data_IF_557135954390
#
_entry.id   IF_557135954390
#
_cell.length_a   1.000
_cell.length_b   1.000
_cell.length_c   1.000
_cell.angle_alpha   90.00
_cell.angle_beta   90.00
_cell.angle_gamma   90.00
#
_symmetry.space_group_name_H-M   'P 1'
#
loop_
_entity.id
_entity.type
_entity.pdbx_description
1 polymer ?
#
# COMPACT_ATOMS: atom_id res chain seq x y z
N UNK A 1 25.63 3.43 -42.98
CA UNK A 1 26.19 2.46 -41.27
C UNK A 1 25.00 1.78 -40.18
N UNK A 2 24.74 0.47 -40.50
CA UNK A 2 23.78 0.31 -39.21
C UNK A 2 24.26 0.02 -38.12
N UNK A 3 23.32 -0.08 -37.19
CA UNK A 3 23.48 -0.61 -35.55
C UNK A 3 23.55 0.36 -34.18
N UNK A 4 22.88 0.18 -33.28
CA UNK A 4 21.57 -1.17 -32.87
C UNK A 4 20.49 -0.67 -32.18
N UNK A 5 20.05 -1.39 -31.48
CA UNK A 5 18.57 -1.76 -30.85
C UNK A 5 19.16 -1.33 -29.34
N UNK A 6 18.14 -0.23 -28.93
CA UNK A 6 18.01 -0.86 -27.55
C UNK A 6 17.11 -1.58 -26.33
N UNK A 7 18.14 -1.95 -25.74
CA UNK A 7 17.06 -3.55 -24.96
C UNK A 7 16.07 -3.42 -24.20
N UNK A 8 15.17 -3.94 -24.50
CA UNK A 8 14.00 -4.21 -23.66
C UNK A 8 14.03 -4.96 -22.28
N UNK A 9 13.36 -4.08 -21.28
CA UNK A 9 13.01 -5.32 -20.10
C UNK A 9 13.96 -6.34 -19.26
N UNK A 10 15.31 -6.09 -19.60
CA UNK A 10 16.17 -7.03 -18.68
C UNK A 10 16.74 -6.43 -17.43
N UNK A 11 16.69 -5.37 -17.50
CA UNK A 11 17.46 -4.76 -16.19
C UNK A 11 17.16 -5.07 -14.61
N UNK A 12 15.68 -5.18 -14.64
CA UNK A 12 15.17 -5.76 -13.13
C UNK A 12 15.54 -7.36 -13.42
N UNK A 13 14.95 -7.98 -14.25
CA UNK A 13 15.37 -9.29 -14.00
C UNK A 13 16.80 -9.97 -13.70
N UNK A 14 17.85 -9.29 -14.48
CA UNK A 14 19.18 -8.83 -15.04
C UNK A 14 19.73 -8.99 -13.13
N UNK A 15 19.20 -7.75 -12.36
CA UNK A 15 19.58 -7.36 -11.48
C UNK A 15 19.15 -8.93 -10.12
N UNK A 16 17.97 -9.16 -10.23
CA UNK A 16 17.10 -9.84 -9.32
C UNK A 16 18.35 -11.69 -9.35
N UNK A 17 18.19 -11.61 -10.97
CA UNK A 17 19.17 -12.76 -11.01
C UNK A 17 20.80 -13.08 -10.56
N UNK A 18 21.42 -11.49 -10.98
CA UNK A 18 22.57 -11.72 -10.03
C UNK A 18 22.69 -11.91 -8.45
N UNK A 19 21.86 -11.15 -7.82
CA UNK A 19 21.61 -11.40 -6.46
C UNK A 19 21.61 -12.85 -6.34
N UNK A 20 20.63 -13.45 -7.10
CA UNK A 20 20.40 -15.16 -6.54
C UNK A 20 21.51 -15.76 -7.29
N UNK A 21 22.45 -15.61 -7.71
CA UNK A 21 24.06 -16.28 -7.94
C UNK A 21 25.03 -16.08 -7.47
N UNK A 22 25.07 -14.88 -7.07
CA UNK A 22 26.27 -14.21 -5.77
C UNK A 22 26.16 -14.94 -4.48
N UNK A 23 24.78 -15.06 -3.69
CA UNK A 23 24.30 -15.59 -2.30
C UNK A 23 24.75 -16.62 -2.24
N UNK A 24 25.36 -17.62 -2.20
CA UNK A 24 25.70 -18.91 -0.88
C UNK A 24 24.82 -18.34 0.53
N UNK A 25 24.11 -18.35 0.50
CA UNK A 25 22.56 -18.06 1.76
C UNK A 25 21.56 -18.96 1.51
N UNK A 26 21.71 -20.18 1.74
CA UNK A 26 20.35 -20.75 2.94
C UNK A 26 19.37 -20.23 3.90
N UNK A 27 19.09 -18.98 2.87
CA UNK A 27 18.01 -18.36 3.78
C UNK A 27 16.24 -18.28 3.59
N UNK A 28 15.70 -18.22 4.22
CA UNK A 28 13.93 -18.09 3.27
C UNK A 28 13.89 -16.90 2.27
N UNK A 29 14.64 -15.88 2.81
CA UNK A 29 14.49 -14.37 1.59
C UNK A 29 14.74 -15.17 -0.02
N UNK A 30 15.80 -16.25 -0.09
CA UNK A 30 16.04 -16.64 -1.21
C UNK A 30 15.05 -17.49 -1.83
N UNK A 31 13.86 -18.17 -0.87
CA UNK A 31 12.89 -18.78 -1.43
C UNK A 31 11.31 -17.21 -1.70
N UNK A 32 11.69 -16.59 -1.37
CA UNK A 32 10.50 -15.79 -1.71
C UNK A 32 10.81 -14.91 -2.99
N UNK A 33 12.56 -14.66 -2.99
CA UNK A 33 12.68 -13.92 -4.75
C UNK A 33 12.86 -15.02 -6.24
N UNK A 34 12.81 -16.27 -5.37
CA UNK A 34 12.86 -17.45 -6.47
C UNK A 34 11.14 -17.85 -6.95
N UNK A 35 10.34 -17.78 -5.86
CA UNK A 35 9.20 -17.68 -6.10
C UNK A 35 8.20 -16.38 -6.95
N UNK A 36 9.04 -15.34 -6.49
CA UNK A 36 8.44 -13.85 -7.68
C UNK A 36 9.41 -14.14 -9.14
N UNK A 37 10.40 -14.78 -9.16
CA UNK A 37 11.15 -15.06 -10.64
C UNK A 37 10.63 -16.18 -11.29
N UNK A 38 10.10 -17.29 -10.28
CA UNK A 38 9.09 -18.45 -11.36
C UNK A 38 7.79 -17.52 -12.25
N UNK A 39 6.85 -16.61 -11.56
CA UNK A 39 6.00 -15.95 -11.43
C UNK A 39 6.04 -15.21 -13.39
N UNK A 40 7.59 -15.32 -14.17
CA UNK A 40 8.62 -14.46 -14.82
C UNK A 40 8.25 -14.93 -16.21
N UNK A 41 8.71 -16.38 -16.10
CA UNK A 41 8.78 -17.39 -17.65
C UNK A 41 7.84 -17.86 -17.87
N UNK A 42 7.62 -17.93 -18.63
CA UNK A 42 6.17 -18.70 -18.95
C UNK A 42 5.70 -18.32 -20.44
N UNK A 43 6.07 -19.17 -21.45
CA UNK A 43 5.68 -19.22 -22.79
C UNK A 43 4.60 -19.62 -23.46
N UNK A 44 4.18 -18.47 -24.63
CA UNK A 44 2.76 -18.58 -25.20
C UNK A 44 2.82 -20.11 -26.28
N UNK A 45 1.63 -20.74 -25.73
CA UNK A 45 0.39 -21.65 -25.93
C UNK A 45 0.41 -22.89 -25.30
N UNK A 46 -0.29 -22.90 -24.45
CA UNK A 46 -1.11 -23.87 -24.45
C UNK A 46 -2.75 -23.39 -23.56
N UNK A 47 -3.73 -23.97 -23.48
CA UNK A 47 -4.83 -23.66 -23.04
C UNK A 47 -4.88 -24.48 -22.35
N UNK A 48 -6.05 -23.63 -21.30
CA UNK A 48 -7.00 -24.46 -20.39
C UNK A 48 -6.26 -24.53 -18.77
N UNK A 49 -7.05 -23.97 -17.60
CA UNK A 49 -7.18 -24.42 -16.46
C UNK A 49 -6.34 -23.65 -15.15
N UNK A 50 -6.86 -22.44 -15.06
CA UNK A 50 -6.39 -22.68 -13.34
C UNK A 50 -7.45 -21.59 -12.96
N UNK A 51 -8.67 -21.89 -12.58
CA UNK A 51 -9.91 -21.48 -11.93
C UNK A 51 -9.91 -20.96 -10.62
N UNK A 52 -9.86 -20.31 -9.55
CA UNK A 52 -10.55 -19.46 -8.48
C UNK A 52 -10.34 -20.91 -7.44
N UNK A 53 -9.55 -20.22 -6.56
CA UNK A 53 -9.49 -20.97 -5.07
C UNK A 53 -10.40 -19.75 -4.42
N UNK A 54 -12.02 -19.63 -4.06
CA UNK A 54 -12.67 -19.17 -3.32
C UNK A 54 -14.10 -20.47 -3.35
N UNK A 55 -14.04 -21.45 -2.15
CA UNK A 55 -15.38 -21.57 -1.43
C UNK A 55 -16.01 -22.15 -2.10
N UNK A 56 -16.10 -23.64 -2.38
CA UNK A 56 -17.67 -24.34 -1.64
C UNK A 56 -17.31 -25.51 -1.48
N UNK A 57 -18.03 -26.26 -0.55
CA UNK A 57 -18.90 -27.41 -0.08
C UNK A 57 -17.67 -28.69 0.46
N UNK A 58 -17.60 -28.88 1.74
CA UNK A 58 -17.85 -30.31 2.20
C UNK A 58 -18.86 -30.56 3.14
N UNK A 59 -19.91 -30.68 2.75
CA UNK A 59 -21.62 -30.96 3.58
C UNK A 59 -21.51 -32.79 2.94
N UNK A 60 -21.80 -33.55 4.06
CA UNK A 60 -22.06 -35.05 3.77
C UNK A 60 -21.15 -36.53 3.31
N UNK A 61 -20.29 -36.59 4.21
CA UNK A 61 -20.74 -38.11 4.97
C UNK A 61 -19.94 -38.58 6.47
N UNK A 62 -20.88 -38.36 7.41
CA UNK A 62 -20.71 -39.40 8.43
C UNK A 62 -21.59 -39.79 9.20
N UNK A 63 -21.76 -40.92 9.83
CA UNK A 63 -23.14 -40.99 10.22
C UNK A 63 -23.47 -40.46 11.91
N UNK A 64 -24.10 -40.96 12.60
CA UNK A 64 -24.66 -40.52 13.95
C UNK A 64 -23.67 -41.31 14.79
N UNK A 65 -22.73 -40.43 15.88
CA UNK A 65 -22.61 -41.52 16.75
C UNK A 65 -22.02 -40.25 17.77
N UNK A 66 -22.39 -40.83 19.51
CA UNK A 66 -21.77 -40.28 20.61
C UNK A 66 -20.11 -39.81 20.69
N UNK A 67 -19.91 -38.64 20.99
CA UNK A 67 -18.35 -38.61 21.70
C UNK A 67 -18.56 -37.31 22.23
N UNK A 68 -19.15 -37.34 23.66
CA UNK A 68 -19.06 -35.97 25.04
C UNK A 68 -18.19 -36.30 24.76
N UNK A 69 -18.03 -34.53 25.35
CA UNK A 69 -16.59 -34.20 26.57
C UNK A 69 -15.01 -34.26 26.39
N UNK A 70 -14.94 -33.24 25.37
CA UNK A 70 -13.63 -32.93 25.65
C UNK A 70 -13.25 -31.73 24.85
N UNK A 71 -13.34 -30.58 26.10
CA UNK A 71 -12.74 -29.30 25.19
C UNK A 71 -13.62 -28.16 25.57
N UNK A 72 -12.86 -27.24 27.27
CA UNK A 72 -13.25 -26.01 27.97
C UNK A 72 -13.81 -25.11 26.85
N UNK A 73 -14.67 -24.35 27.32
CA UNK A 73 -15.04 -23.28 26.90
C UNK A 73 -13.86 -22.01 26.31
N UNK A 74 -13.52 -22.23 24.89
CA UNK A 74 -13.37 -21.07 23.96
C UNK A 74 -13.52 -19.99 23.81
N UNK A 75 -12.94 -19.23 24.41
CA UNK A 75 -13.28 -17.41 24.45
C UNK A 75 -12.81 -16.84 23.44
N UNK A 76 -14.29 -17.65 22.54
CA UNK A 76 -14.50 -17.09 21.18
C UNK A 76 -15.33 -15.52 21.39
N UNK A 77 -14.61 -14.46 20.57
CA UNK A 77 -15.36 -13.28 20.75
C UNK A 77 -16.19 -13.16 19.88
N UNK A 78 -17.75 -13.61 19.53
CA UNK A 78 -18.41 -13.92 18.87
C UNK A 78 -19.87 -12.52 18.75
N UNK A 79 -19.15 -11.21 18.65
CA UNK A 79 -19.08 -10.21 18.10
C UNK A 79 -18.68 -9.67 16.88
N UNK A 80 -19.38 -9.44 15.87
CA UNK A 80 -19.20 -8.41 14.81
C UNK A 80 -19.71 -7.43 15.34
N UNK A 81 -18.90 -5.76 15.46
CA UNK A 81 -18.85 -4.83 16.09
C UNK A 81 -20.10 -4.32 14.92
N UNK A 82 -21.21 -3.86 15.41
CA UNK A 82 -22.07 -2.86 14.92
C UNK A 82 -20.97 -1.69 13.94
N UNK A 83 -21.92 -1.68 13.05
CA UNK A 83 -21.31 -0.63 11.77
C UNK A 83 -21.35 0.75 12.28
N UNK A 84 -20.08 1.40 12.94
CA UNK A 84 -19.83 2.17 13.22
C UNK A 84 -19.78 2.97 12.06
N UNK A 85 -20.81 4.05 11.66
CA UNK A 85 -20.33 5.09 10.90
C UNK A 85 -19.54 6.09 10.95
N UNK A 86 -18.40 6.57 10.88
CA UNK A 86 -17.87 8.00 11.48
C UNK A 86 -18.64 8.78 11.14
N UNK A 87 -18.54 9.47 12.56
CA UNK A 87 -19.77 11.19 12.44
C UNK A 87 -19.54 11.69 11.11
N UNK A 88 -18.02 12.06 10.35
CA UNK A 88 -18.36 12.17 9.18
C UNK A 88 -19.31 12.06 8.09
N UNK A 89 -19.47 10.83 8.43
CA UNK A 89 -20.88 9.93 7.64
C UNK A 89 -21.97 10.52 7.35
N UNK A 90 -22.59 10.68 8.85
CA UNK A 90 -23.55 10.92 9.05
C UNK A 90 -23.68 12.75 8.87
N UNK A 91 -22.65 13.43 8.83
CA UNK A 91 -22.68 14.87 8.70
C UNK A 91 -22.20 15.39 7.35
N UNK A 92 -22.24 14.14 6.25
CA UNK A 92 -22.04 14.26 5.20
C UNK A 92 -23.35 13.86 4.29
N UNK A 93 -24.41 13.48 4.81
CA UNK A 93 -25.53 12.89 4.41
C UNK A 93 -26.62 14.07 4.63
N UNK A 94 -26.46 14.70 6.03
CA UNK A 94 -27.08 16.14 6.31
C UNK A 94 -27.45 17.22 5.12
N UNK A 95 -26.19 17.12 4.27
CA UNK A 95 -25.60 18.04 3.50
C UNK A 95 -26.41 17.87 2.29
N UNK A 96 -26.81 16.87 1.85
CA UNK A 96 -27.38 16.35 0.67
C UNK A 96 -28.96 17.02 0.75
N UNK A 97 -29.70 17.08 1.92
CA UNK A 97 -30.87 17.01 1.70
C UNK A 97 -31.43 18.96 1.81
N UNK A 98 -30.88 19.79 1.66
CA UNK A 98 -31.20 21.35 1.83
C UNK A 98 -30.95 22.15 0.37
N UNK A 99 -32.03 22.45 -0.60
CA UNK A 99 -31.73 22.98 -1.71
C UNK A 99 -31.99 24.87 -0.93
N UNK A 100 -31.05 25.02 -0.85
CA UNK A 100 -30.80 26.63 -0.60
C UNK A 100 -30.75 27.44 -1.83
N UNK A 101 -31.59 28.41 -2.68
CA UNK A 101 -31.63 28.95 -3.44
C UNK A 101 -30.79 30.30 -4.41
N UNK A 102 -30.10 30.57 -2.66
CA UNK A 102 -29.27 31.90 -2.55
C UNK A 102 -27.47 31.35 -2.59
N UNK A 103 -26.95 30.47 -2.44
CA UNK A 103 -25.65 30.44 -2.68
C UNK A 103 -25.20 30.36 -3.96
N UNK A 104 -24.30 31.55 -4.58
CA UNK A 104 -23.69 31.91 -5.99
C UNK A 104 -22.71 30.64 -6.20
N UNK A 105 -23.47 29.30 -7.14
CA UNK A 105 -22.33 28.76 -7.63
C UNK A 105 -21.41 28.62 -7.67
N UNK A 106 -20.35 28.62 -6.92
CA UNK A 106 -18.97 28.28 -6.97
C UNK A 106 -18.66 27.51 -8.09
N UNK A 107 -18.06 27.69 -8.95
CA UNK A 107 -18.04 27.14 -10.21
C UNK A 107 -16.85 26.30 -10.12
N UNK A 108 -16.93 24.99 -9.93
CA UNK A 108 -15.57 23.96 -8.93
C UNK A 108 -15.40 23.75 -10.34
N UNK A 109 -13.63 24.00 -10.94
CA UNK A 109 -12.82 23.46 -11.37
C UNK A 109 -13.37 22.27 -12.22
N UNK A 110 -13.75 21.78 -13.42
CA UNK A 110 -14.21 20.05 -13.72
C UNK A 110 -13.50 19.64 -15.24
N UNK A 111 -13.36 18.39 -14.75
CA UNK A 111 -13.55 18.30 -16.05
C UNK A 111 -14.77 16.93 -16.42
N UNK A 112 -15.45 18.04 -16.86
CA UNK A 112 -16.64 17.80 -18.03
C UNK A 112 -16.67 16.07 -18.70
N UNK A 113 -18.02 16.55 -18.60
CA UNK A 113 -18.69 14.92 -19.21
C UNK A 113 -17.66 14.65 -20.32
N UNK A 114 -17.46 13.35 -21.11
CA UNK A 114 -17.05 13.05 -22.71
C UNK A 114 -17.71 13.77 -23.60
N UNK A 115 -17.49 13.96 -24.67
CA UNK A 115 -18.61 14.72 -25.66
C UNK A 115 -18.47 13.20 -26.55
N UNK A 116 -19.66 13.30 -27.41
CA UNK A 116 -19.81 12.18 -28.66
C UNK A 116 -18.88 11.61 -29.21
N UNK A 117 -17.81 12.73 -30.00
CA UNK A 117 -16.68 11.65 -30.72
C UNK A 117 -15.55 11.51 -30.13
N UNK A 118 -15.37 11.88 -28.25
CA UNK A 118 -14.30 11.69 -27.72
C UNK A 118 -14.44 10.01 -26.96
N UNK A 119 -12.97 9.61 -26.63
CA UNK A 119 -13.49 7.89 -26.64
C UNK A 119 -14.14 7.93 -24.91
N UNK A 120 -14.52 7.30 -24.35
CA UNK A 120 -15.10 7.32 -23.30
C UNK A 120 -14.10 6.78 -22.01
N UNK A 121 -13.96 7.96 -20.80
CA UNK A 121 -13.00 8.02 -19.84
C UNK A 121 -13.47 7.11 -19.03
N UNK A 122 -12.25 6.80 -18.32
CA UNK A 122 -12.23 5.79 -17.38
C UNK A 122 -11.52 6.45 -16.37
N UNK A 123 -11.95 6.85 -14.74
CA UNK A 123 -11.68 7.44 -14.50
C UNK A 123 -10.66 6.06 -13.21
N UNK A 124 -9.87 6.26 -12.36
CA UNK A 124 -9.19 5.36 -11.79
C UNK A 124 -8.58 5.31 -10.46
N UNK A 125 -9.72 5.38 -9.02
CA UNK A 125 -8.69 6.00 -7.64
C UNK A 125 -8.04 5.02 -7.22
N UNK A 126 -6.51 5.55 -6.92
CA UNK A 126 -5.57 5.06 -6.17
C UNK A 126 -4.40 4.91 -7.30
N UNK A 127 -3.35 4.40 -6.72
CA UNK A 127 -1.93 4.27 -7.13
C UNK A 127 -1.60 3.05 -6.67
N UNK A 128 -2.19 1.94 -5.95
CA UNK A 128 -1.55 0.79 -5.65
C UNK A 128 -1.94 -0.52 -6.48
N UNK A 129 -1.43 -1.70 -5.70
CA UNK A 129 -1.62 -3.48 -6.79
C UNK A 129 -2.11 -3.23 -7.95
N UNK A 130 -3.79 -2.90 -7.59
CA UNK A 130 -4.63 -2.94 -8.49
C UNK A 130 -4.71 -1.97 -9.39
N UNK A 131 -4.74 -0.44 -8.88
CA UNK A 131 -4.75 0.36 -9.62
C UNK A 131 -3.60 0.16 -11.03
N UNK A 132 -2.62 0.08 -10.81
CA UNK A 132 -1.13 -0.12 -10.87
C UNK A 132 -1.12 -1.45 -12.38
N UNK A 133 -1.85 -2.29 -11.91
CA UNK A 133 -2.24 -3.79 -12.15
C UNK A 133 -3.15 -3.41 -13.65
N UNK A 134 -4.09 -2.94 -13.46
CA UNK A 134 -5.48 -2.16 -14.16
C UNK A 134 -4.83 -1.25 -15.33
N UNK A 135 -3.67 0.05 -15.07
CA UNK A 135 -3.52 0.82 -16.12
C UNK A 135 -2.93 0.53 -16.51
N UNK A 136 -1.81 -0.52 -16.37
CA UNK A 136 -0.67 -1.60 -16.89
C UNK A 136 -1.69 -2.11 -18.54
N UNK A 137 -2.46 -2.77 -18.80
CA UNK A 137 -3.17 -3.74 -19.35
C UNK A 137 -4.53 -2.95 -20.01
N UNK A 138 -5.20 -1.74 -19.61
CA UNK A 138 -6.41 -0.81 -20.52
C UNK A 138 -5.79 -0.48 -21.56
N UNK A 139 -6.90 -0.71 -22.32
CA UNK A 139 -6.68 -0.50 -23.97
C UNK A 139 -6.84 1.17 -24.08
N UNK A 140 -5.99 1.83 -24.09
CA UNK A 140 -5.74 3.40 -24.26
C UNK A 140 -6.41 3.75 -25.58
N UNK A 141 -6.08 2.30 -26.59
CA UNK A 141 -6.95 3.29 -28.06
C UNK A 141 -8.49 3.39 -27.95
N UNK A 142 -8.97 2.51 -26.99
CA UNK A 142 -10.46 2.39 -26.78
C UNK A 142 -10.90 3.83 -25.63
N UNK A 143 -9.97 3.84 -24.52
CA UNK A 143 -10.50 4.54 -23.95
C UNK A 143 -9.51 5.73 -23.12
N UNK A 144 -9.80 6.55 -23.23
CA UNK A 144 -9.11 7.82 -21.82
C UNK A 144 -9.17 7.69 -20.51
N UNK A 145 -7.83 7.78 -19.84
CA UNK A 145 -7.34 7.04 -18.21
C UNK A 145 -7.06 8.38 -17.43
N UNK A 146 -8.22 8.41 -16.28
CA UNK A 146 -7.65 9.40 -15.47
C UNK A 146 -7.42 8.67 -14.02
N UNK A 147 -6.30 8.84 -13.95
CA UNK A 147 -6.15 8.49 -12.15
C UNK A 147 -5.93 9.53 -11.27
N UNK A 148 -6.39 9.14 -10.54
CA UNK A 148 -7.00 10.05 -9.06
C UNK A 148 -6.41 9.59 -8.08
N UNK A 149 -5.34 10.04 -7.23
CA UNK A 149 -4.63 9.23 -6.08
C UNK A 149 -3.88 10.00 -5.40
N UNK A 150 -3.86 10.55 -4.29
CA UNK A 150 -3.18 11.34 -3.45
C UNK A 150 -1.51 10.94 -2.77
N UNK A 151 -1.04 10.02 -3.94
CA UNK A 151 -0.06 9.31 -4.29
C UNK A 151 0.85 9.26 -5.46
N UNK A 152 2.14 10.06 -6.10
CA UNK A 152 2.20 10.03 -7.32
C UNK A 152 2.86 8.67 -7.62
N UNK A 153 3.22 7.52 -6.15
CA UNK A 153 4.13 6.37 -6.77
C UNK A 153 3.44 4.99 -6.03
N UNK A 154 3.84 3.54 -6.88
CA UNK A 154 3.24 2.63 -6.02
C UNK A 154 4.13 2.28 -5.13
N UNK A 155 3.83 1.90 -3.85
CA UNK A 155 4.51 0.54 -3.03
C UNK A 155 4.10 -0.73 -3.20
N UNK A 156 5.71 -1.61 -3.48
CA UNK A 156 6.04 -2.60 -3.52
C UNK A 156 5.80 -3.44 -1.74
N UNK A 157 4.39 -3.15 -1.41
CA UNK A 157 4.03 -3.65 0.14
C UNK A 157 5.08 -4.76 0.42
N UNK A 158 5.32 -6.02 -0.51
CA UNK A 158 5.87 -7.12 0.57
C UNK A 158 6.96 -7.07 0.81
N UNK A 159 8.05 -5.96 0.17
CA UNK A 159 9.66 -5.70 0.52
C UNK A 159 9.36 -4.35 1.50
N UNK A 160 8.43 -4.07 2.41
CA UNK A 160 8.55 -2.80 2.92
C UNK A 160 9.07 -2.47 4.61
N UNK A 161 9.16 -4.26 5.20
CA UNK A 161 9.39 -4.54 6.59
C UNK A 161 10.95 -4.42 6.36
N UNK A 162 11.41 -4.57 5.00
CA UNK A 162 12.99 -4.90 4.76
C UNK A 162 13.53 -3.32 5.01
N UNK A 163 12.89 -2.33 4.61
CA UNK A 163 13.18 -1.08 4.54
C UNK A 163 13.30 -0.30 6.28
N UNK A 164 12.09 -0.95 6.63
CA UNK A 164 12.35 -0.52 7.94
C UNK A 164 13.92 -0.69 9.25
N UNK A 165 14.27 -1.80 8.42
CA UNK A 165 15.61 -2.16 9.39
C UNK A 165 16.96 -1.58 8.35
N UNK A 166 16.73 -0.84 7.30
CA UNK A 166 17.83 -0.78 6.15
C UNK A 166 18.35 -1.89 5.75
N UNK A 167 17.86 -3.05 5.92
CA UNK A 167 17.88 -4.17 4.51
C UNK A 167 17.84 -3.52 3.00
N UNK A 168 17.02 -3.06 2.98
CA UNK A 168 16.63 -2.09 1.58
C UNK A 168 16.41 -0.81 1.78
N UNK A 169 16.86 0.20 0.85
CA UNK A 169 16.36 1.56 0.64
C UNK A 169 15.38 1.67 0.24
N UNK A 170 14.73 2.84 0.78
CA UNK A 170 13.07 3.26 0.63
C UNK A 170 12.60 3.45 -0.73
N UNK A 171 14.11 4.08 -1.71
CA UNK A 171 13.51 4.28 -3.06
C UNK A 171 13.66 2.16 -3.66
N UNK A 172 14.37 1.65 -3.40
CA UNK A 172 13.99 0.15 -3.78
C UNK A 172 12.45 -0.67 -3.74
N UNK A 173 11.78 0.17 -2.93
CA UNK A 173 10.26 -0.20 -2.88
C UNK A 173 9.38 0.64 -3.50
N UNK A 174 9.91 1.38 -3.68
CA UNK A 174 8.95 2.64 -4.84
C UNK A 174 9.18 2.72 -6.18
N UNK A 175 8.14 3.17 -7.10
CA UNK A 175 8.29 3.40 -8.50
C UNK A 175 6.99 4.30 -8.66
N UNK A 176 7.51 5.50 -9.10
CA UNK A 176 6.79 6.55 -10.21
C UNK A 176 5.61 6.08 -10.97
N UNK A 177 4.01 6.53 -10.65
CA UNK A 177 3.15 5.59 -11.45
C UNK A 177 3.16 6.45 -12.96
N UNK A 178 3.75 7.28 -12.65
CA UNK A 178 4.18 8.47 -14.25
C UNK A 178 4.65 6.90 -15.05
N UNK A 179 6.47 6.27 -14.48
CA UNK A 179 7.09 5.59 -15.15
C UNK A 179 6.50 4.37 -15.10
N UNK A 180 5.80 3.75 -14.62
CA UNK A 180 5.63 2.55 -14.79
C UNK A 180 4.33 2.10 -15.30
N UNK A 181 3.70 3.11 -15.57
CA UNK A 181 2.31 3.00 -15.91
C UNK A 181 2.44 4.27 -17.48
N UNK A 182 2.85 3.72 -19.20
CA UNK A 182 3.24 4.64 -20.29
C UNK A 182 1.60 5.17 -20.43
N UNK A 183 0.01 4.56 -19.50
CA UNK A 183 -0.97 5.04 -20.22
C UNK A 183 -1.27 6.14 -19.69
N UNK A 184 -0.43 6.61 -18.49
CA UNK A 184 -0.92 7.71 -18.25
C UNK A 184 0.43 9.21 -18.65
N UNK A 185 1.33 8.62 -18.83
CA UNK A 185 2.73 9.38 -19.62
C UNK A 185 2.69 9.32 -21.27
N UNK A 186 2.10 8.94 -21.42
CA UNK A 186 2.48 8.84 -23.19
C UNK A 186 1.60 9.24 -24.34
N UNK A 187 0.53 8.65 -23.72
CA UNK A 187 -1.01 8.94 -24.11
C UNK A 187 -2.30 10.43 -24.14
N UNK A 188 -2.10 10.84 -25.12
CA UNK A 188 -3.01 11.76 -25.63
C UNK A 188 -4.04 12.04 -24.48
N UNK A 189 -4.98 12.85 -23.76
CA UNK A 189 -6.10 12.89 -22.89
C UNK A 189 -6.11 11.87 -21.95
N UNK A 190 -5.21 11.21 -21.26
CA UNK A 190 -4.96 10.48 -19.82
C UNK A 190 -3.67 11.48 -19.41
N UNK A 191 -4.77 11.65 -18.13
CA UNK A 191 -4.06 12.07 -16.82
C UNK A 191 -3.87 11.73 -15.64
N UNK A 192 -2.62 12.26 -14.66
CA UNK A 192 -2.62 11.72 -13.13
C UNK A 192 -3.05 13.24 -12.16
N UNK A 193 -3.85 12.89 -11.79
CA UNK A 193 -4.66 13.73 -10.30
C UNK A 193 -3.70 13.21 -9.08
N UNK A 194 -3.01 14.82 -8.43
CA UNK A 194 -2.12 13.54 -7.55
C UNK A 194 -3.46 14.56 -6.10
N UNK A 195 -4.40 14.23 -6.03
CA UNK A 195 -5.22 14.15 -5.28
C UNK A 195 -6.24 13.12 -4.27
N UNK A 196 -6.90 13.81 -3.47
CA UNK A 196 -7.78 12.70 -2.88
C UNK A 196 -9.17 12.90 -2.82
N UNK A 197 -10.11 11.67 -3.65
CA UNK A 197 -11.19 11.55 -3.69
C UNK A 197 -11.98 11.47 -2.44
N UNK A 198 -13.00 12.47 -2.14
CA UNK A 198 -13.75 12.83 -0.83
C UNK A 198 -15.39 12.39 -1.03
N UNK A 199 -15.67 12.19 -2.27
CA UNK A 199 -17.22 11.49 -2.70
C UNK A 199 -17.07 10.99 -4.04
N UNK A 200 -18.46 10.12 -4.49
CA UNK A 200 -19.09 9.65 -5.50
C UNK A 200 -19.87 10.02 -5.90
N UNK A 201 -20.33 10.10 -6.49
CA UNK A 201 -21.85 10.98 -7.61
C UNK A 201 -22.06 9.79 -8.44
N UNK A 202 -22.77 8.71 -7.87
CA UNK A 202 -22.87 7.47 -8.94
C UNK A 202 -24.29 7.94 -9.87
N UNK A 203 -25.24 8.81 -9.71
CA UNK A 203 -26.21 9.82 -10.74
C UNK A 203 -25.81 10.32 -11.58
N UNK A 204 -24.94 11.11 -10.91
CA UNK A 204 -23.76 11.99 -12.21
C UNK A 204 -23.29 11.91 -12.87
N UNK A 205 -22.43 10.49 -12.66
CA UNK A 205 -21.06 9.58 -12.75
C UNK A 205 -20.17 11.04 -12.55
N UNK A 206 -20.07 11.64 -11.41
CA UNK A 206 -18.84 12.28 -11.23
C UNK A 206 -18.18 11.90 -9.81
N UNK A 207 -16.62 12.31 -9.64
CA UNK A 207 -15.84 11.90 -8.19
C UNK A 207 -15.19 13.68 -8.16
N UNK A 208 -15.66 13.61 -6.58
CA UNK A 208 -15.48 14.85 -6.06
C UNK A 208 -14.07 14.73 -5.53
N UNK A 209 -12.92 15.50 -5.95
CA UNK A 209 -11.65 15.39 -5.76
C UNK A 209 -11.11 16.70 -4.97
N UNK A 210 -10.15 16.56 -3.56
CA UNK A 210 -9.72 17.47 -2.77
C UNK A 210 -7.96 17.59 -3.74
N UNK A 211 -7.15 18.72 -4.26
CA UNK A 211 -6.20 18.36 -4.23
C UNK A 211 -5.24 17.92 -3.32
N UNK A 212 -4.44 17.42 -3.35
CA UNK A 212 -3.32 16.69 -2.18
C UNK A 212 -2.57 17.72 -1.73
N UNK A 213 -2.43 18.58 -0.48
CA UNK A 213 -1.76 19.58 -0.17
C UNK A 213 -0.19 18.91 -0.14
N UNK A 214 0.58 19.80 -1.25
CA UNK A 214 2.07 19.65 -1.29
C UNK A 214 2.55 20.50 0.10
N UNK A 215 3.86 20.33 0.10
CA UNK A 215 4.44 21.73 1.12
C UNK A 215 3.97 22.98 0.35
N UNK A 216 4.46 24.19 1.24
CA UNK A 216 3.44 25.72 1.88
C UNK A 216 3.39 26.61 0.33
N UNK A 217 3.75 26.15 -0.82
CA UNK A 217 4.02 26.80 -1.75
C UNK A 217 2.80 26.85 -3.11
N UNK A 218 1.76 26.27 -3.02
CA UNK A 218 0.55 25.57 -3.70
C UNK A 218 -0.40 26.79 -3.14
N UNK A 219 -0.96 27.58 -4.20
CA UNK A 219 -2.27 28.44 -4.23
C UNK A 219 -2.70 28.75 -2.74
N UNK A 220 -3.48 29.34 -2.03
CA UNK A 220 -4.37 28.84 -0.83
C UNK A 220 -4.85 28.33 -1.04
N UNK A 221 -5.17 27.41 0.01
CA UNK A 221 -6.37 26.27 0.40
C UNK A 221 -6.31 25.34 -0.83
N UNK A 222 -6.49 23.96 -0.27
CA UNK A 222 -6.48 22.50 -1.22
C UNK A 222 -7.74 22.90 -2.24
N UNK A 223 -7.63 23.11 -3.15
CA UNK A 223 -8.89 23.89 -3.96
C UNK A 223 -9.80 22.38 -4.16
N UNK A 224 -10.72 22.43 -4.22
CA UNK A 224 -12.13 20.97 -4.62
C UNK A 224 -12.11 20.83 -6.30
N UNK A 225 -12.05 19.96 -7.32
CA UNK A 225 -12.34 20.02 -8.40
C UNK A 225 -13.34 18.45 -8.25
N UNK A 226 -14.16 18.60 -9.75
CA UNK A 226 -14.93 17.23 -9.94
C UNK A 226 -14.19 16.31 -11.69
N UNK A 227 -14.46 15.50 -11.47
CA UNK A 227 -14.43 14.64 -12.41
C UNK A 227 -15.09 13.65 -13.45
N UNK A 228 -15.76 14.44 -14.26
CA UNK A 228 -17.02 13.65 -14.87
C UNK A 228 -16.18 11.67 -15.32
N UNK A 229 -16.72 11.02 -15.14
CA UNK A 229 -16.52 9.59 -15.69
C UNK A 229 -17.62 8.91 -16.77
N UNK A 230 -17.28 7.97 -17.45
CA UNK A 230 -18.30 6.49 -18.40
C UNK A 230 -17.91 5.47 -17.26
N UNK A 231 -16.71 5.39 -16.73
CA UNK A 231 -16.49 4.01 -16.12
C UNK A 231 -15.40 4.26 -15.15
N UNK A 232 -15.56 3.61 -13.65
CA UNK A 232 -15.13 4.12 -12.81
C UNK A 232 -14.43 2.70 -12.30
N UNK A 233 -12.93 2.86 -11.46
CA UNK A 233 -12.56 1.72 -11.25
C UNK A 233 -11.79 2.04 -9.61
N UNK A 234 -12.38 1.40 -8.81
CA UNK A 234 -12.59 1.60 -7.15
C UNK A 234 -10.94 1.12 -6.60
N UNK A 235 -9.64 1.52 -6.40
CA UNK A 235 -8.70 0.82 -6.43
C UNK A 235 -8.08 1.43 -5.28
N UNK A 236 -8.20 2.44 -3.95
CA UNK A 236 -7.81 2.72 -3.35
C UNK A 236 -6.74 2.22 -1.96
N UNK A 237 -7.60 1.23 -2.51
CA UNK A 237 -7.14 0.07 -0.88
C UNK A 237 -7.81 0.42 -0.07
N UNK A 238 -6.51 -0.14 1.51
CA UNK A 238 -7.56 -0.08 2.95
C UNK A 238 -6.72 0.69 4.09
N UNK A 239 -7.11 1.33 4.59
CA UNK A 239 -6.38 1.55 5.91
C UNK A 239 -6.21 0.75 7.33
N UNK A 240 -5.34 1.15 7.82
CA UNK A 240 -5.75 0.28 9.20
C UNK A 240 -6.62 -0.23 10.09
N UNK A 241 -6.68 -0.77 10.35
CA UNK A 241 -8.26 -1.20 11.59
C UNK A 241 -7.27 -1.13 12.70
N UNK A 242 -7.72 0.08 13.72
CA UNK A 242 -7.54 -0.02 15.33
C UNK A 242 -8.19 -0.87 16.49
N UNK A 243 -9.37 -0.76 15.87
CA UNK A 243 -10.17 -1.71 16.77
C UNK A 243 -10.79 -0.80 17.09
N UNK A 244 -10.82 0.35 17.92
CA UNK A 244 -10.85 1.64 18.27
C UNK A 244 -10.55 0.93 19.85
N UNK A 245 -9.03 0.39 19.83
CA UNK A 245 -8.18 0.66 21.12
C UNK A 245 -7.16 1.60 21.09
N UNK A 246 -7.85 2.36 22.04
CA UNK A 246 -7.47 3.76 22.81
C UNK A 246 -5.68 4.07 22.51
N UNK A 247 -5.34 5.21 22.10
CA UNK A 247 -3.86 4.99 22.15
C UNK A 247 -3.07 4.12 21.00
N UNK A 248 -4.00 3.36 20.25
CA UNK A 248 -3.14 3.10 19.18
C UNK A 248 -2.90 3.72 18.18
N UNK A 249 -3.87 5.15 17.56
CA UNK A 249 -3.26 6.11 16.38
C UNK A 249 -2.26 6.95 17.34
N UNK A 250 -2.40 7.19 18.36
CA UNK A 250 -1.32 7.93 19.12
C UNK A 250 0.09 7.37 19.09
N UNK A 251 0.33 6.42 19.66
CA UNK A 251 1.60 5.55 19.90
C UNK A 251 2.06 5.04 19.40
N UNK A 252 1.32 4.30 18.55
CA UNK A 252 1.78 3.41 17.54
C UNK A 252 2.08 3.66 16.22
N UNK A 253 3.05 2.73 15.32
CA UNK A 253 3.48 3.38 14.11
C UNK A 253 2.90 2.60 13.48
N UNK A 254 1.78 2.78 12.28
CA UNK A 254 1.88 1.52 11.46
C UNK A 254 2.52 1.31 10.14
N UNK A 255 2.04 0.33 9.32
CA UNK A 255 3.12 -0.22 8.12
C UNK A 255 2.28 -0.49 6.82
N UNK A 256 2.24 0.30 6.10
CA UNK A 256 1.45 0.58 5.27
C UNK A 256 2.11 1.13 3.83
N UNK A 257 2.85 2.50 4.30
CA UNK A 257 3.41 3.46 3.59
C UNK A 257 5.23 3.27 4.02
N UNK A 258 5.58 4.39 2.67
CA UNK A 258 7.02 4.28 3.13
C UNK A 258 7.35 5.13 4.19
N UNK A 259 6.83 7.01 4.09
CA UNK A 259 6.71 7.61 5.36
C UNK A 259 6.83 6.55 6.73
N UNK A 260 5.97 5.67 7.01
CA UNK A 260 5.41 4.94 8.27
C UNK A 260 7.13 4.09 8.48
N UNK A 261 7.38 3.28 7.35
CA UNK A 261 8.59 2.48 7.33
C UNK A 261 9.72 3.72 8.19
N UNK A 262 9.92 4.65 7.25
CA UNK A 262 10.76 6.01 7.67
C UNK A 262 10.28 6.02 9.21
N UNK A 263 9.37 6.19 9.61
CA UNK A 263 9.44 6.91 10.78
C UNK A 263 9.63 5.38 11.92
N UNK A 264 9.56 4.32 11.62
CA UNK A 264 10.08 2.85 12.41
C UNK A 264 11.86 3.22 12.50
N UNK A 265 12.03 3.19 11.14
CA UNK A 265 13.25 3.00 10.84
C UNK A 265 14.46 4.57 11.93
N UNK A 266 14.07 5.75 12.06
CA UNK A 266 14.10 6.85 12.52
C UNK A 266 14.12 6.44 14.44
N UNK A 267 12.79 5.61 14.39
CA UNK A 267 12.49 5.87 15.93
C UNK A 267 13.05 4.57 16.73
N UNK A 268 13.50 3.41 15.79
CA UNK A 268 14.42 2.56 16.26
C UNK A 268 15.71 3.13 16.53
N UNK A 269 16.54 3.54 15.33
CA UNK A 269 18.32 4.09 15.35
C UNK A 269 18.38 5.41 16.72
N UNK A 270 17.27 6.06 16.76
CA UNK A 270 16.86 7.08 17.86
C UNK A 270 17.18 6.42 19.23
N UNK A 271 16.17 5.56 20.02
CA UNK A 271 16.26 4.77 20.36
C UNK A 271 17.55 3.96 21.08
N UNK A 272 18.37 3.62 19.89
CA UNK A 272 19.47 2.69 20.30
C UNK A 272 20.63 3.51 20.81
N UNK A 273 20.71 5.23 19.90
CA UNK A 273 21.44 6.25 20.59
C UNK A 273 21.19 6.27 21.73
N UNK A 274 20.21 7.13 21.80
CA UNK A 274 19.82 7.49 23.14
C UNK A 274 20.03 6.41 24.14
N UNK A 275 19.78 4.94 24.14
CA UNK A 275 20.25 3.96 25.64
C UNK A 275 21.63 4.30 25.46
N UNK A 276 22.29 4.65 24.41
CA UNK A 276 23.82 4.78 24.94
C UNK A 276 24.64 5.78 25.39
N UNK A 277 23.37 6.91 25.99
CA UNK A 277 23.98 8.04 26.62
C UNK A 277 24.47 7.92 28.03
N UNK A 278 25.27 8.34 28.35
CA UNK A 278 25.80 8.19 29.74
C UNK A 278 24.49 8.96 30.70
N UNK A 279 24.52 8.64 31.85
CA UNK A 279 23.45 8.78 33.41
C UNK A 279 22.27 8.07 33.04
N UNK A 280 21.89 7.66 31.80
CA UNK A 280 21.00 6.47 31.76
C UNK A 280 20.50 5.83 33.01
N UNK A 281 19.41 5.35 33.64
CA UNK A 281 19.13 4.17 34.06
C UNK A 281 19.01 2.91 33.64
N UNK A 282 19.06 1.26 34.27
CA UNK A 282 19.30 0.56 33.00
C UNK A 282 17.69 -0.13 33.23
N UNK A 283 17.06 0.39 34.08
CA UNK A 283 15.62 0.61 33.56
C UNK A 283 14.96 1.22 32.60
N UNK A 284 15.60 2.65 31.99
CA UNK A 284 15.55 3.67 30.73
C UNK A 284 15.94 2.89 29.78
N UNK A 285 16.80 2.18 29.50
CA UNK A 285 17.32 1.38 28.70
C UNK A 285 16.82 0.39 28.49
N UNK A 286 16.27 -0.34 29.29
CA UNK A 286 15.15 -1.51 28.70
C UNK A 286 13.93 -1.13 28.38
N UNK A 287 13.44 -0.06 28.50
CA UNK A 287 12.23 0.74 28.32
C UNK A 287 12.64 1.48 26.68
N UNK A 288 13.98 2.06 26.39
CA UNK A 288 13.85 2.33 25.60
C UNK A 288 14.42 1.04 23.84
N UNK A 289 15.04 0.24 24.44
CA UNK A 289 15.06 -0.61 23.69
C UNK A 289 13.91 -2.12 23.44
N UNK A 290 13.02 -1.93 24.60
CA UNK A 290 11.80 -2.34 24.40
C UNK A 290 10.55 -2.55 22.80
N UNK A 291 10.87 -3.54 22.00
CA UNK A 291 10.10 -3.19 21.10
C UNK A 291 8.66 -4.02 20.63
N UNK A 292 7.02 -3.41 20.33
CA UNK A 292 6.60 -4.36 20.37
C UNK A 292 5.73 -4.41 19.36
N UNK A 293 5.52 -5.36 18.43
CA UNK A 293 4.80 -5.91 17.53
C UNK A 293 3.89 -6.32 17.35
N UNK A 294 2.36 -5.78 17.07
CA UNK A 294 1.08 -6.19 17.17
C UNK A 294 0.44 -6.78 16.19
N UNK A 295 0.32 -8.36 15.81
CA UNK A 295 -0.44 -9.05 14.65
C UNK A 295 0.97 -10.11 13.74
N UNK A 296 0.31 -11.02 14.29
CA UNK A 296 0.81 -12.33 13.87
C UNK A 296 0.57 -12.86 12.64
N UNK A 297 0.00 -11.83 11.66
CA UNK A 297 -0.27 -11.72 10.48
C UNK A 297 1.29 -11.92 9.28
N UNK A 298 1.42 -12.23 7.86
CA UNK A 298 2.80 -12.15 7.64
C UNK A 298 3.86 -10.91 7.50
N UNK A 299 2.63 -9.92 7.07
CA UNK A 299 3.78 -8.20 7.53
C UNK A 299 4.15 -8.36 9.21
N UNK A 300 3.85 -8.16 10.14
CA UNK A 300 4.00 -8.60 11.13
C UNK A 300 5.47 -9.56 11.74
N UNK A 301 5.22 -10.94 11.27
CA UNK A 301 6.01 -11.80 11.22
C UNK A 301 7.65 -11.46 10.55
N UNK A 302 7.41 -10.82 9.37
CA UNK A 302 8.36 -10.43 8.19
C UNK A 302 9.07 -9.15 9.18
N UNK A 303 8.36 -8.13 9.57
CA UNK A 303 9.12 -7.21 10.13
C UNK A 303 9.63 -7.69 11.65
N UNK A 304 9.13 -9.26 12.46
CA UNK A 304 9.87 -9.08 13.72
C UNK A 304 11.20 -9.96 13.19
N UNK A 305 10.83 -10.33 11.99
CA UNK A 305 12.05 -11.37 11.38
C UNK A 305 13.12 -10.36 11.08
N UNK A 306 13.16 -9.12 10.16
CA UNK A 306 13.84 -8.59 9.77
C UNK A 306 14.56 -7.63 11.13
N UNK A 307 13.56 -7.28 12.12
CA UNK A 307 13.77 -6.45 13.24
C UNK A 307 15.07 -7.43 14.38
N UNK A 308 14.48 -8.75 14.77
CA UNK A 308 15.46 -9.81 14.99
C UNK A 308 16.97 -10.40 14.45
N UNK A 309 16.71 -10.09 13.19
CA UNK A 309 18.23 -9.90 12.56
C UNK A 309 18.76 -8.43 12.39
N UNK A 310 18.58 -7.89 12.13
CA UNK A 310 18.81 -6.37 13.10
C UNK A 310 19.61 -5.72 14.20
N UNK A 311 18.96 -6.36 14.88
CA UNK A 311 19.33 -6.59 16.56
C UNK A 311 20.31 -7.79 16.84
N UNK A 312 20.50 -9.05 16.52
CA UNK A 312 21.61 -9.68 16.37
C UNK A 312 23.04 -9.70 15.72
N UNK A 313 23.12 -8.72 14.47
CA UNK A 313 23.60 -9.03 13.47
C UNK A 313 24.54 -7.07 13.43
N UNK A 314 23.56 -6.75 13.37
CA UNK A 314 23.85 -5.19 13.39
C UNK A 314 24.61 -4.12 14.94
N UNK A 315 23.37 -4.87 15.91
CA UNK A 315 23.73 -3.94 17.44
C UNK A 315 24.88 -4.39 17.85
N UNK A 316 25.57 -5.74 17.82
CA UNK A 316 26.59 -6.69 17.77
C UNK A 316 27.89 -6.41 17.30
N UNK A 317 28.13 -5.43 16.10
CA UNK A 317 28.79 -5.21 15.14
C UNK A 317 29.10 -3.58 15.53
N UNK A 318 28.16 -2.61 16.06
CA UNK A 318 27.90 -1.37 16.23
C UNK A 318 28.41 -1.03 17.80
N UNK A 319 28.28 -1.85 18.46
CA UNK A 319 28.84 -1.39 20.10
C UNK A 319 29.93 -2.12 20.46
N UNK A 320 30.10 -3.17 19.52
CA UNK A 320 31.83 -3.70 19.23
C UNK A 320 32.35 -2.38 19.17
N UNK A 321 32.04 -1.66 17.92
CA UNK A 321 33.03 -0.87 17.28
C UNK A 321 32.74 0.83 18.67
N UNK A 322 31.60 0.98 19.35
CA UNK A 322 31.79 1.53 20.22
C UNK A 322 32.65 1.68 21.49
N UNK A 323 33.17 0.06 21.69
CA UNK A 323 33.65 -0.22 22.96
C UNK A 323 34.92 -0.35 22.57
N UNK A 324 35.78 -0.57 21.33
CA UNK A 324 37.16 -0.05 20.62
C UNK A 324 37.39 0.57 20.75
N UNK A 325 36.72 1.89 20.85
CA UNK A 325 37.15 3.71 20.85
C UNK A 325 37.31 4.18 22.20
N UNK A 326 37.75 3.39 23.12
CA UNK A 326 38.40 3.35 24.75
C UNK A 326 39.65 3.07 25.06
#
# INVERSE_FOLDING_TARGET
MPLSRIARGSQLSQSLSRIASEGGLSTPAASALRNAAALGQGSRHAASSFHSLACVGLADKCGAGAVANLYGPSRGISATPARLLPAAAEALAAECSHTDPAAATAVLPDLGPTGLKQKPRVVVLGSGWAACRFLKDVDTSAYDVVCVSPRNHMVFTPLLASTCVGTLEFRSVVEPVSRIQPALSTRPGSYFFLANCTGIDTRKHEVYCTVAAGDEQLPANPYRFRVAYDKLVIASGAEPLTFNIKGVQENAIFLREVNEAQQIRRKLLTNLMLSENPGLSEAEKKRLLHCVVVGGGPTGVEFSGELSDFIMRDRAGQVRACQGLR
#
